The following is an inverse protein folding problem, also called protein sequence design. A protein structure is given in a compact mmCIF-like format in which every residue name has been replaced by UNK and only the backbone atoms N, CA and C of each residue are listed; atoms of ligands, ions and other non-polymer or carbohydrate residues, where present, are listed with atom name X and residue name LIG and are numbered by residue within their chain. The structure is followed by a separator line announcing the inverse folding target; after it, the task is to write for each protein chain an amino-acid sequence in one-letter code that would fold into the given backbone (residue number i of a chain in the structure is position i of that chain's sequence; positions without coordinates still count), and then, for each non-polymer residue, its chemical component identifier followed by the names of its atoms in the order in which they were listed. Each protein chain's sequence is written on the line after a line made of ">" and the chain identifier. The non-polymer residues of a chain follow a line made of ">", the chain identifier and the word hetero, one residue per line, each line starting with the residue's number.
data_IF_139637863297
#
_entry.id   IF_139637863297
#
_cell.length_a   1.000
_cell.length_b   1.000
_cell.length_c   1.000
_cell.angle_alpha   90.00
_cell.angle_beta   90.00
_cell.angle_gamma   90.00
#
_symmetry.space_group_name_H-M   'P 1'
#
loop_
_entity.id
_entity.type
_entity.pdbx_description
1 polymer ?
#
# COMPACT_ATOMS: atom_id res chain seq x y z
N UNK A 1 -34.28 -23.11 14.72
CA UNK A 1 -34.14 -21.92 14.23
C UNK A 1 -32.74 -20.68 14.96
N UNK A 2 -31.72 -21.19 14.69
CA UNK A 2 -30.51 -20.47 15.22
C UNK A 2 -29.62 -20.08 14.52
N UNK A 3 -29.73 -18.49 14.82
CA UNK A 3 -28.83 -17.34 13.72
C UNK A 3 -27.30 -17.77 14.37
N UNK A 4 -26.72 -18.79 13.46
CA UNK A 4 -25.56 -18.49 13.77
C UNK A 4 -24.58 -17.37 13.89
N UNK A 5 -24.15 -16.81 14.55
CA UNK A 5 -23.70 -15.38 14.46
C UNK A 5 -22.15 -15.64 14.34
N UNK A 6 -22.19 -15.53 12.74
CA UNK A 6 -20.70 -15.68 12.25
C UNK A 6 -20.01 -14.15 13.23
N UNK A 7 -18.93 -14.54 13.64
CA UNK A 7 -18.07 -13.28 14.00
C UNK A 7 -17.11 -13.04 13.02
N UNK A 8 -17.70 -11.33 12.63
CA UNK A 8 -17.08 -10.82 11.47
C UNK A 8 -15.07 -10.29 11.76
N UNK A 9 -14.55 -10.89 12.54
CA UNK A 9 -13.05 -10.87 13.03
C UNK A 9 -12.31 -11.35 11.90
N UNK A 10 -12.23 -11.11 10.95
CA UNK A 10 -11.20 -11.29 9.75
C UNK A 10 -10.36 -10.40 9.81
N UNK A 11 -9.17 -10.27 10.75
CA UNK A 11 -8.23 -9.39 10.73
C UNK A 11 -6.99 -10.26 10.34
N UNK A 12 -6.87 -9.43 8.59
CA UNK A 12 -6.15 -10.28 7.89
C UNK A 12 -4.72 -10.34 8.90
N UNK A 13 -4.26 -11.54 8.71
CA UNK A 13 -3.14 -11.33 9.38
C UNK A 13 -1.67 -11.19 8.43
N UNK A 14 -1.86 -10.70 7.01
CA UNK A 14 -0.68 -9.84 6.33
C UNK A 14 -1.18 -9.34 5.45
N UNK A 15 -0.44 -8.14 5.44
CA UNK A 15 -0.74 -6.76 4.26
C UNK A 15 -0.87 -7.44 2.80
N UNK A 16 -2.13 -6.99 2.18
CA UNK A 16 -2.27 -6.89 0.72
C UNK A 16 -1.91 -5.82 -0.41
N UNK A 17 -0.85 -6.26 -1.20
CA UNK A 17 -0.43 -4.98 -1.91
C UNK A 17 -1.00 -5.60 -3.02
N UNK A 18 -1.67 -4.20 -3.79
CA UNK A 18 -1.78 -4.33 -5.33
C UNK A 18 -0.84 -3.73 -6.28
N UNK A 19 -0.64 -3.88 -7.31
CA UNK A 19 0.69 -3.18 -8.00
C UNK A 19 0.17 -3.10 -9.48
N UNK A 20 0.48 -2.33 -9.87
CA UNK A 20 0.08 -1.69 -11.23
C UNK A 20 1.05 -1.34 -11.93
N UNK A 21 1.25 -1.72 -13.61
CA UNK A 21 2.39 -1.35 -14.01
C UNK A 21 1.79 -1.28 -15.52
N UNK A 22 2.32 -0.50 -16.51
CA UNK A 22 2.56 -0.44 -18.03
C UNK A 22 2.75 -1.45 -18.38
N UNK A 23 2.57 -2.03 -19.93
CA UNK A 23 2.95 -3.16 -20.74
C UNK A 23 4.69 -2.91 -20.75
N UNK A 24 4.91 -1.49 -21.17
CA UNK A 24 6.39 -1.34 -21.11
C UNK A 24 7.38 -1.39 -20.36
N UNK A 25 6.82 -1.47 -18.90
CA UNK A 25 7.16 -1.66 -17.29
C UNK A 25 7.65 -3.15 -17.22
N UNK A 26 7.75 -4.23 -18.18
CA UNK A 26 7.65 -5.47 -17.95
C UNK A 26 9.51 -5.68 -17.77
N UNK A 27 10.21 -5.11 -17.50
CA UNK A 27 11.55 -5.32 -17.17
C UNK A 27 11.58 -4.84 -15.78
N UNK A 28 10.61 -3.41 -15.13
CA UNK A 28 10.77 -2.71 -13.94
C UNK A 28 10.17 -4.11 -13.47
N UNK A 29 9.19 -5.08 -13.84
CA UNK A 29 8.11 -5.63 -12.98
C UNK A 29 9.35 -6.97 -12.72
N UNK A 30 10.18 -7.45 -13.59
CA UNK A 30 10.55 -8.63 -13.46
C UNK A 30 11.52 -8.27 -12.09
N UNK A 31 12.37 -7.53 -12.49
CA UNK A 31 13.09 -6.87 -11.00
C UNK A 31 12.64 -6.24 -9.95
N UNK A 32 11.68 -5.87 -9.86
CA UNK A 32 10.32 -6.03 -8.69
C UNK A 32 9.94 -7.83 -7.93
N UNK A 33 9.63 -8.47 -8.88
CA UNK A 33 9.04 -9.93 -8.30
C UNK A 33 10.23 -10.65 -8.21
N UNK A 34 11.52 -10.36 -8.87
CA UNK A 34 12.47 -10.81 -8.26
C UNK A 34 12.93 -10.28 -7.10
N UNK A 35 12.75 -9.56 -6.65
CA UNK A 35 13.79 -8.59 -5.67
C UNK A 35 12.47 -8.94 -4.09
N UNK A 36 11.47 -9.72 -4.39
CA UNK A 36 10.33 -10.04 -3.74
C UNK A 36 10.75 -11.16 -2.94
N UNK A 37 11.22 -11.44 -1.64
CA UNK A 37 11.99 -12.90 -0.83
C UNK A 37 11.16 -12.81 -0.53
N UNK A 38 10.05 -11.75 0.52
CA UNK A 38 8.95 -11.68 1.79
C UNK A 38 7.93 -13.11 1.29
N UNK A 39 7.64 -13.51 2.56
CA UNK A 39 6.54 -14.14 2.15
C UNK A 39 5.39 -13.65 2.77
N UNK A 40 5.33 -12.67 3.89
CA UNK A 40 4.73 -12.11 4.67
C UNK A 40 3.04 -11.56 4.29
N UNK A 41 3.52 -11.16 2.81
CA UNK A 41 2.28 -10.21 1.93
C UNK A 41 1.85 -11.02 0.83
N UNK A 42 -0.05 -10.93 0.27
CA UNK A 42 0.05 -11.46 -0.78
C UNK A 42 -0.04 -10.18 -1.79
N UNK A 43 0.17 -10.44 -3.11
CA UNK A 43 0.59 -9.54 -4.20
C UNK A 43 -0.22 -9.79 -5.56
N UNK A 44 -0.62 -8.89 -6.00
CA UNK A 44 -1.69 -8.77 -7.30
C UNK A 44 -1.14 -7.65 -8.27
N UNK A 45 -1.02 -8.68 -9.59
CA UNK A 45 -0.29 -7.40 -10.25
C UNK A 45 -1.46 -7.46 -11.49
N UNK A 46 -1.76 -6.46 -11.97
CA UNK A 46 -2.49 -5.26 -12.76
C UNK A 46 -1.57 -5.08 -13.72
N UNK A 47 -1.46 -5.34 -15.03
CA UNK A 47 -0.64 -5.08 -16.06
C UNK A 47 -1.29 -4.44 -17.14
N UNK A 48 -1.87 -2.95 -17.33
CA UNK A 48 -2.18 -1.93 -18.38
C UNK A 48 -3.50 -2.90 -18.67
N UNK A 49 -4.32 -2.08 -17.99
CA UNK A 49 -5.81 -2.52 -18.76
C UNK A 49 -6.11 -2.26 -19.48
N UNK A 50 -5.68 -1.56 -20.39
CA UNK A 50 -5.91 -0.63 -21.88
C UNK A 50 -5.22 -0.99 -22.99
N UNK A 51 -3.93 -1.80 -22.68
CA UNK A 51 -3.50 -2.63 -23.78
C UNK A 51 -3.36 -3.64 -23.90
N UNK A 52 -2.74 -4.73 -25.24
CA UNK A 52 -2.86 -5.90 -24.89
C UNK A 52 -2.09 -6.48 -23.66
N UNK A 53 -1.90 -7.42 -22.83
CA UNK A 53 -1.17 -7.54 -21.74
C UNK A 53 -0.09 -8.56 -22.46
N UNK A 54 1.12 -8.96 -22.26
CA UNK A 54 2.24 -9.51 -22.54
C UNK A 54 2.00 -10.81 -22.59
N UNK A 55 1.84 -12.06 -23.63
CA UNK A 55 1.48 -12.88 -23.17
C UNK A 55 2.41 -13.75 -22.49
N UNK A 56 1.28 -15.00 -22.01
CA UNK A 56 2.07 -15.51 -20.78
C UNK A 56 2.60 -15.22 -19.43
N UNK A 57 2.14 -13.43 -19.62
CA UNK A 57 2.90 -13.04 -18.31
C UNK A 57 3.52 -13.31 -16.89
N UNK A 58 2.60 -14.13 -16.54
CA UNK A 58 2.65 -15.34 -15.37
C UNK A 58 3.99 -16.10 -15.72
N UNK A 59 3.97 -16.67 -16.64
CA UNK A 59 5.11 -17.93 -17.33
C UNK A 59 6.56 -16.83 -16.96
N UNK A 60 6.46 -15.62 -17.41
CA UNK A 60 7.18 -14.78 -17.63
C UNK A 60 7.97 -14.03 -16.36
N UNK A 61 6.91 -14.14 -15.45
CA UNK A 61 7.12 -13.59 -14.27
C UNK A 61 7.87 -14.80 -13.08
N UNK A 62 7.21 -15.39 -13.66
CA UNK A 62 7.87 -16.85 -12.65
C UNK A 62 9.56 -17.33 -12.79
N UNK A 63 9.71 -16.97 -14.25
CA UNK A 63 11.47 -17.42 -14.71
C UNK A 63 11.98 -16.48 -13.89
N UNK A 64 11.76 -15.44 -12.66
CA UNK A 64 12.71 -14.54 -12.44
C UNK A 64 12.14 -14.57 -10.94
N UNK A 65 11.00 -14.88 -10.86
CA UNK A 65 10.44 -14.57 -9.40
C UNK A 65 10.82 -15.83 -8.06
N UNK A 66 10.95 -15.90 -7.30
CA UNK A 66 11.34 -16.38 -6.21
C UNK A 66 10.04 -16.93 -5.33
N UNK A 67 8.81 -16.05 -5.86
CA UNK A 67 7.68 -16.83 -5.01
C UNK A 67 6.59 -17.16 -6.19
N UNK A 68 5.65 -18.40 -5.82
CA UNK A 68 4.69 -18.33 -7.05
C UNK A 68 3.74 -17.78 -7.67
N UNK A 69 3.76 -17.37 -8.76
CA UNK A 69 3.00 -17.10 -9.68
C UNK A 69 1.94 -17.58 -10.25
N UNK A 70 0.90 -17.15 -10.20
CA UNK A 70 -0.49 -17.38 -10.58
C UNK A 70 -1.23 -16.89 -11.41
N UNK A 71 -1.54 -17.00 -12.51
CA UNK A 71 -2.89 -16.48 -13.24
C UNK A 71 -4.15 -16.49 -12.48
N UNK A 72 -4.74 -15.27 -11.82
CA UNK A 72 -6.31 -15.87 -11.62
C UNK A 72 -6.92 -16.18 -12.75
N UNK A 73 -7.57 -17.27 -12.66
CA UNK A 73 -8.52 -17.94 -13.87
C UNK A 73 -10.27 -17.29 -13.74
N UNK A 74 -10.45 -17.28 -12.55
CA UNK A 74 -12.16 -17.00 -12.05
C UNK A 74 -11.87 -16.89 -11.01
N UNK A 75 -11.72 -17.13 -9.54
CA UNK A 75 -11.40 -16.83 -8.46
C UNK A 75 -10.04 -17.50 -7.85
N UNK A 76 -9.78 -16.40 -7.04
CA UNK A 76 -8.60 -16.61 -6.09
C UNK A 76 -8.69 -16.36 -4.90
N UNK A 77 -8.45 -17.41 -3.86
CA UNK A 77 -8.41 -16.77 -2.31
C UNK A 77 -6.60 -16.32 -2.09
N UNK A 78 -6.50 -15.57 -1.73
CA UNK A 78 -5.72 -14.91 -1.96
C UNK A 78 -4.41 -15.40 -0.33
N UNK A 79 -2.92 -15.60 -0.77
CA UNK A 79 -1.95 -16.01 0.09
C UNK A 79 -1.17 -15.18 0.40
N UNK A 80 -0.75 -15.38 1.59
CA UNK A 80 0.86 -14.76 1.58
C UNK A 80 2.04 -15.51 1.10
N UNK A 81 2.81 -14.76 0.60
CA UNK A 81 4.29 -15.81 -0.17
C UNK A 81 3.65 -15.94 -1.72
N UNK A 82 2.29 -15.45 -2.65
CA UNK A 82 1.81 -15.57 -3.66
C UNK A 82 1.49 -14.36 -4.32
N UNK A 83 1.89 -14.45 -5.49
CA UNK A 83 1.78 -13.41 -6.73
C UNK A 83 1.03 -13.67 -7.71
N UNK A 84 -0.05 -13.29 -7.35
CA UNK A 84 -1.36 -12.91 -8.75
C UNK A 84 -1.29 -12.02 -9.73
N UNK A 85 -1.37 -12.98 -10.89
CA UNK A 85 -1.38 -12.06 -11.91
C UNK A 85 -2.78 -11.70 -12.54
N UNK A 86 -3.26 -10.53 -12.52
CA UNK A 86 -4.84 -10.13 -13.51
C UNK A 86 -4.79 -10.51 -14.71
N UNK A 87 -5.49 -11.52 -15.36
CA UNK A 87 -5.59 -11.19 -17.44
C UNK A 87 -6.24 -10.16 -17.62
N UNK A 88 -5.66 -9.72 -18.86
CA UNK A 88 -6.60 -9.34 -19.48
C UNK A 88 -7.60 -9.32 -19.67
N UNK A 89 -8.67 -7.75 -20.11
CA UNK A 89 -10.03 -8.22 -20.55
C UNK A 89 -11.08 -8.52 -19.37
N UNK A 90 -10.38 -8.55 -17.70
CA UNK A 90 -10.80 -8.62 -16.64
C UNK A 90 -10.70 -7.95 -15.48
N UNK A 91 -11.84 -7.60 -14.79
CA UNK A 91 -12.20 -6.99 -13.79
C UNK A 91 -12.25 -7.29 -12.56
N UNK A 92 -11.61 -6.93 -11.88
CA UNK A 92 -11.02 -8.18 -10.62
C UNK A 92 -11.74 -7.44 -9.56
N UNK A 93 -12.75 -8.09 -8.74
CA UNK A 93 -13.52 -7.96 -7.43
C UNK A 93 -13.27 -8.68 -6.95
N UNK A 94 -12.89 -7.97 -4.99
CA UNK A 94 -12.82 -8.59 -3.68
C UNK A 94 -13.88 -8.43 -3.57
N UNK A 95 -14.15 -9.53 -3.12
CA UNK A 95 -15.20 -10.01 -2.52
C UNK A 95 -15.31 -10.85 -1.08
N UNK A 96 -15.83 -10.18 0.20
CA UNK A 96 -15.25 -11.23 1.36
C UNK A 96 -14.17 -11.67 1.57
N UNK A 97 -12.87 -11.67 0.54
CA UNK A 97 -11.61 -11.73 0.77
C UNK A 97 -11.06 -12.65 -0.43
N UNK A 98 -11.96 -13.06 -1.31
CA UNK A 98 -12.13 -14.10 -2.05
C UNK A 98 -12.27 -12.76 -3.73
N UNK A 99 -10.92 -12.86 -4.57
CA UNK A 99 -10.69 -12.24 -5.89
C UNK A 99 -11.41 -12.75 -6.94
N UNK A 100 -12.33 -12.11 -7.49
CA UNK A 100 -13.27 -13.00 -8.51
C UNK A 100 -13.12 -12.14 -10.03
N UNK A 101 -12.41 -13.00 -10.68
CA UNK A 101 -13.27 -12.02 -12.41
C UNK A 101 -13.90 -11.39 -13.05
N UNK A 102 -14.27 -10.90 -13.20
CA UNK A 102 -15.57 -10.79 -14.05
C UNK A 102 -15.29 -10.22 -15.59
N UNK A 103 -15.95 -10.05 -16.37
CA UNK A 103 -15.38 -9.44 -18.03
C UNK A 103 -16.11 -8.41 -17.50
N UNK A 104 -15.21 -7.21 -18.22
CA UNK A 104 -15.62 -5.72 -18.99
C UNK A 104 -16.74 -6.06 -19.51
N UNK A 105 -18.35 -5.43 -18.88
CA UNK A 105 -18.94 -4.57 -19.20
C UNK A 105 -18.96 -3.73 -20.73
N UNK A 106 -19.67 -3.51 -21.45
CA UNK A 106 -19.30 -2.28 -22.66
C UNK A 106 -19.21 -0.79 -22.22
N UNK A 107 -19.92 -0.70 -20.50
CA UNK A 107 -19.68 0.45 -19.78
C UNK A 107 -18.65 1.21 -18.90
N UNK A 108 -17.98 -0.12 -18.76
CA UNK A 108 -17.07 -0.26 -17.78
C UNK A 108 -16.04 0.25 -18.34
N UNK A 109 -14.62 1.21 -17.93
CA UNK A 109 -13.66 1.23 -18.50
C UNK A 109 -12.43 0.67 -17.56
N UNK A 110 -11.64 0.27 -18.43
CA UNK A 110 -10.09 0.02 -17.80
C UNK A 110 -9.79 0.58 -16.72
N UNK A 111 -9.57 1.37 -16.63
CA UNK A 111 -8.88 3.15 -15.64
C UNK A 111 -9.56 2.52 -14.07
N UNK A 112 -11.37 2.73 -14.26
CA UNK A 112 -12.22 2.74 -13.39
C UNK A 112 -12.01 1.02 -12.58
N UNK A 113 -11.41 -0.06 -13.17
CA UNK A 113 -11.02 -1.01 -12.44
C UNK A 113 -9.87 -1.18 -11.65
N UNK A 114 -9.34 -0.31 -11.77
CA UNK A 114 -7.93 -0.70 -10.50
C UNK A 114 -8.53 0.50 -9.42
N UNK A 115 -9.03 1.77 -9.74
CA UNK A 115 -9.71 3.05 -9.08
C UNK A 115 -10.53 1.83 -7.63
N UNK A 116 -11.39 1.48 -9.16
CA UNK A 116 -12.72 0.40 -7.79
C UNK A 116 -11.89 -0.88 -7.27
N UNK A 117 -10.60 -1.70 -7.08
CA UNK A 117 -10.06 -2.51 -7.04
C UNK A 117 -9.21 -2.03 -5.78
N UNK A 118 -8.38 -0.86 -5.73
CA UNK A 118 -7.68 -0.27 -4.96
C UNK A 118 -8.66 0.36 -3.91
N UNK A 119 -9.89 0.97 -3.72
CA UNK A 119 -10.88 1.25 -3.22
C UNK A 119 -11.13 0.11 -2.51
N UNK A 120 -11.65 -1.11 -2.99
CA UNK A 120 -11.98 -2.09 -2.41
C UNK A 120 -10.85 -2.61 -0.97
N UNK A 121 -10.04 -2.61 -1.85
CA UNK A 121 -8.82 -3.22 -0.28
C UNK A 121 -8.57 -2.06 0.28
N UNK A 122 -8.61 -0.40 0.39
CA UNK A 122 -8.76 0.64 1.18
C UNK A 122 -9.87 0.08 2.29
N UNK A 123 -11.09 -0.16 1.82
CA UNK A 123 -12.36 -0.71 2.47
C UNK A 123 -12.18 -1.99 3.40
N UNK A 124 -11.82 -3.10 2.73
CA UNK A 124 -11.61 -4.56 3.40
C UNK A 124 -10.51 -4.33 4.50
N UNK A 125 -9.25 -4.05 3.96
CA UNK A 125 -7.83 -4.01 4.54
C UNK A 125 -7.33 -2.57 5.16
N UNK A 126 -7.50 -1.36 5.09
CA UNK A 126 -7.74 -0.53 5.87
C UNK A 126 -5.93 0.07 5.76
N UNK A 127 -5.27 -0.25 6.97
CA UNK A 127 -4.13 -0.36 7.65
C UNK A 127 -3.37 -1.59 6.54
N UNK A 128 -3.72 -2.28 6.29
CA UNK A 128 -3.16 -3.82 5.72
C UNK A 128 -3.07 -3.39 4.04
N UNK A 129 -3.80 -2.17 3.89
CA UNK A 129 -3.75 -2.30 2.54
C UNK A 129 -2.55 -1.14 1.85
N UNK A 130 -1.84 -1.87 0.74
CA UNK A 130 -0.97 -1.10 0.21
C UNK A 130 -1.02 -1.06 -1.39
N UNK A 131 -0.71 -0.17 -1.76
CA UNK A 131 -1.28 0.10 -3.19
C UNK A 131 0.17 0.45 -3.92
N UNK A 132 0.87 0.19 -5.10
CA UNK A 132 1.89 0.15 -5.60
C UNK A 132 2.05 1.07 -7.32
N UNK A 133 2.39 1.77 -7.71
CA UNK A 133 2.16 2.33 -8.79
C UNK A 133 3.98 1.88 -9.73
N UNK A 134 3.98 1.09 -10.75
CA UNK A 134 5.19 0.99 -11.34
C UNK A 134 5.40 1.60 -12.18
N UNK A 135 6.16 2.17 -13.22
CA UNK A 135 6.73 3.65 -13.80
C UNK A 135 5.68 3.88 -14.27
N UNK A 136 4.77 4.17 -13.64
CA UNK A 136 2.97 4.53 -14.26
C UNK A 136 3.12 5.96 -14.01
N UNK A 137 2.41 6.51 -15.23
CA UNK A 137 1.85 7.68 -15.66
C UNK A 137 0.57 8.55 -14.87
N UNK A 138 0.67 9.38 -14.08
CA UNK A 138 -0.31 9.65 -13.02
C UNK A 138 -1.39 9.81 -13.86
N UNK A 139 -2.68 9.02 -13.64
CA UNK A 139 -4.13 8.97 -13.67
C UNK A 139 -5.03 8.14 -13.44
N UNK A 140 -4.82 6.56 -13.47
CA UNK A 140 -5.45 5.54 -13.38
C UNK A 140 -4.91 5.15 -11.60
N UNK A 141 -5.93 4.47 -11.06
CA UNK A 141 -5.78 3.94 -9.50
C UNK A 141 -5.47 5.11 -9.00
N UNK A 142 -5.31 6.62 -8.74
CA UNK A 142 -5.02 7.34 -8.18
C UNK A 142 -5.91 8.03 -7.13
N UNK A 143 -7.19 7.50 -7.21
CA UNK A 143 -8.33 7.94 -6.57
C UNK A 143 -8.36 6.85 -5.27
N UNK A 144 -8.62 5.39 -5.95
CA UNK A 144 -8.15 4.41 -4.98
C UNK A 144 -7.32 4.21 -4.05
N UNK A 145 -5.61 4.79 -5.14
CA UNK A 145 -4.63 4.89 -3.96
C UNK A 145 -5.08 6.30 -2.49
N UNK A 146 -5.77 7.26 -3.04
CA UNK A 146 -5.91 8.03 -1.60
C UNK A 146 -6.96 7.49 -0.81
N UNK A 147 -7.84 6.80 -1.49
CA UNK A 147 -8.69 5.85 -1.05
C UNK A 147 -7.73 5.05 0.12
N UNK A 148 -6.48 4.29 -0.17
CA UNK A 148 -6.07 3.37 0.41
C UNK A 148 -5.40 4.33 1.67
N UNK A 149 -4.51 5.15 1.26
CA UNK A 149 -3.82 6.68 1.98
C UNK A 149 -4.88 6.99 3.82
N UNK A 150 -5.99 6.88 3.06
CA UNK A 150 -6.93 7.57 4.19
C UNK A 150 -7.68 6.79 4.92
N UNK A 151 -7.45 5.63 4.79
CA UNK A 151 -7.88 4.46 5.52
C UNK A 151 -6.72 3.84 6.33
N UNK A 152 -5.44 4.83 6.21
CA UNK A 152 -4.39 4.40 6.78
C UNK A 152 -3.55 3.28 6.10
N UNK A 153 -3.93 2.92 5.05
CA UNK A 153 -2.73 1.95 4.29
C UNK A 153 -1.81 2.99 3.73
N UNK A 154 -0.93 1.94 3.00
CA UNK A 154 0.52 2.57 2.19
C UNK A 154 0.09 2.64 0.85
N UNK A 155 1.07 4.04 -0.25
CA UNK A 155 0.87 4.19 -1.15
C UNK A 155 2.48 3.78 -1.54
N UNK A 156 2.48 3.72 -2.65
CA UNK A 156 4.46 3.52 -3.27
C UNK A 156 4.08 3.61 -4.56
N UNK A 157 5.06 4.77 -5.44
CA UNK A 157 5.62 4.97 -6.30
C UNK A 157 7.07 4.18 -6.46
N UNK A 158 6.85 3.79 -7.48
CA UNK A 158 8.12 2.68 -7.94
C UNK A 158 8.59 3.10 -9.15
N UNK A 159 9.67 3.57 -9.49
CA UNK A 159 10.34 4.33 -10.52
C UNK A 159 11.83 4.30 -10.96
N UNK A 160 12.44 3.49 -11.96
CA UNK A 160 13.46 3.68 -12.31
C UNK A 160 14.26 5.19 -12.74
N UNK A 161 13.39 6.05 -13.59
CA UNK A 161 13.48 7.08 -13.78
C UNK A 161 14.35 7.95 -12.69
N UNK A 162 15.47 8.43 -13.66
CA UNK A 162 16.77 9.71 -12.63
C UNK A 162 16.14 10.61 -12.12
N UNK A 163 14.42 10.97 -12.38
CA UNK A 163 13.75 11.73 -11.56
C UNK A 163 12.93 11.99 -11.73
N UNK A 164 11.98 11.62 -10.46
CA UNK A 164 10.34 11.45 -10.51
C UNK A 164 9.86 12.48 -11.06
N UNK A 165 9.08 13.01 -12.05
CA UNK A 165 8.33 14.14 -11.97
C UNK A 165 6.95 14.14 -10.57
N UNK A 166 7.62 14.43 -10.03
CA UNK A 166 6.86 15.24 -8.49
C UNK A 166 5.58 16.25 -8.86
N UNK A 167 4.61 15.59 -9.26
CA UNK A 167 3.65 16.89 -9.22
C UNK A 167 3.09 16.95 -7.94
N UNK A 168 2.30 17.77 -8.20
CA UNK A 168 1.47 18.10 -6.47
C UNK A 168 0.49 17.07 -6.52
N UNK A 169 0.09 16.21 -7.58
CA UNK A 169 -0.73 14.78 -7.74
C UNK A 169 -0.23 14.26 -7.16
N UNK A 170 0.95 14.20 -7.06
CA UNK A 170 1.86 13.10 -6.96
C UNK A 170 2.19 12.91 -5.15
N UNK A 171 2.60 13.79 -5.02
CA UNK A 171 2.84 14.43 -3.35
C UNK A 171 1.04 14.05 -2.32
N UNK A 172 -0.05 14.20 -3.08
CA UNK A 172 -0.87 13.75 -2.34
C UNK A 172 -1.46 12.15 -2.63
N UNK A 173 -0.95 11.66 -3.59
CA UNK A 173 -1.49 10.29 -3.76
C UNK A 173 -0.50 8.92 -3.11
N UNK A 174 0.78 9.56 -3.11
CA UNK A 174 2.12 8.52 -3.21
C UNK A 174 2.35 8.93 -1.56
N UNK A 175 2.78 7.57 -0.45
CA UNK A 175 3.78 7.91 0.98
C UNK A 175 4.85 8.10 0.55
N UNK A 176 5.30 7.24 -0.82
CA UNK A 176 6.83 6.94 -1.11
C UNK A 176 7.07 7.06 -2.18
N UNK A 177 8.48 7.04 -2.48
CA UNK A 177 8.85 7.27 -4.00
C UNK A 177 10.31 5.96 -3.86
N UNK A 178 10.79 5.03 -4.40
CA UNK A 178 11.24 4.39 -4.67
C UNK A 178 11.92 4.01 -6.03
N UNK A 179 13.05 3.60 -5.94
CA UNK A 179 13.14 2.14 -7.02
C UNK A 179 12.61 0.48 -7.37
N UNK A 180 12.72 -0.30 -8.09
CA UNK A 180 12.20 -1.57 -8.20
C UNK A 180 13.28 -2.69 -7.09
N UNK A 181 14.62 -2.33 -6.95
CA UNK A 181 15.78 -3.09 -6.33
C UNK A 181 15.20 -2.46 -4.95
N UNK A 182 14.31 -1.73 -4.34
CA UNK A 182 14.20 -1.41 -2.90
C UNK A 182 12.87 -2.16 -2.23
N UNK A 183 11.83 -2.80 -3.13
CA UNK A 183 10.28 -2.62 -3.00
C UNK A 183 10.36 -3.49 -1.81
N UNK A 184 11.06 -4.94 -1.43
CA UNK A 184 11.23 -5.85 -0.84
C UNK A 184 11.96 -5.06 0.97
N UNK A 185 13.07 -3.90 0.98
CA UNK A 185 13.00 -3.69 1.95
C UNK A 185 12.21 -2.55 2.54
N UNK A 186 11.54 -1.69 1.46
CA UNK A 186 10.56 -0.57 2.25
C UNK A 186 9.16 -1.25 2.42
N UNK A 187 8.61 -2.42 1.99
CA UNK A 187 7.35 -3.64 2.31
C UNK A 187 7.81 -3.91 3.97
N UNK A 188 9.39 -4.35 4.05
CA UNK A 188 9.32 -4.74 5.29
C UNK A 188 9.94 -4.07 6.44
N UNK A 189 9.95 -2.64 5.58
CA UNK A 189 10.04 -1.27 6.85
C UNK A 189 8.84 -1.02 7.22
N UNK A 190 8.20 -0.81 6.02
CA UNK A 190 6.56 -0.56 6.15
C UNK A 190 5.87 -1.28 7.22
N UNK A 191 6.20 -2.54 7.26
CA UNK A 191 5.45 -3.64 7.82
C UNK A 191 5.76 -3.29 9.54
N UNK A 192 7.28 -3.28 9.45
CA UNK A 192 7.56 -3.22 10.89
C UNK A 192 7.48 -1.98 11.66
N UNK A 193 7.35 -0.69 10.72
CA UNK A 193 6.87 0.24 11.96
C UNK A 193 5.38 0.36 12.27
N UNK A 194 4.47 -0.34 11.14
CA UNK A 194 3.22 -0.70 11.32
C UNK A 194 3.24 -1.03 12.64
N UNK A 195 3.86 -2.35 12.77
CA UNK A 195 3.69 -3.50 14.11
C UNK A 195 4.50 -2.08 15.42
N UNK A 196 4.97 -1.65 15.50
CA UNK A 196 5.73 -0.50 16.28
C UNK A 196 4.72 0.61 16.62
N UNK A 197 3.88 0.84 15.76
CA UNK A 197 3.04 1.67 16.43
C UNK A 197 1.85 0.96 16.63
N UNK A 198 1.17 0.01 16.83
CA UNK A 198 0.38 -0.79 17.30
C UNK A 198 0.94 -1.45 18.48
N UNK A 199 2.22 -0.75 19.28
CA UNK A 199 2.39 -1.89 20.24
C UNK A 199 1.91 -1.28 21.47
N UNK A 200 1.13 -2.29 22.38
CA UNK A 200 0.79 -1.78 23.11
C UNK A 200 1.41 -1.73 24.59
N UNK A 201 2.40 -1.76 24.47
CA UNK A 201 3.91 -1.68 25.50
C UNK A 201 3.09 -0.26 26.49
N UNK A 202 3.51 0.10 28.00
CA UNK A 202 2.95 0.99 28.45
C UNK A 202 4.27 2.66 27.84
N UNK A 203 5.01 1.68 27.73
CA UNK A 203 6.38 2.82 27.20
C UNK A 203 5.29 3.45 25.59
N UNK A 204 5.59 2.30 24.95
CA UNK A 204 5.14 2.76 23.54
C UNK A 204 3.53 3.85 23.18
N UNK A 205 2.73 3.44 24.27
CA UNK A 205 1.62 4.28 24.50
C UNK A 205 2.02 6.00 24.53
N UNK A 206 2.83 5.51 26.03
CA UNK A 206 3.26 7.22 26.60
C UNK A 206 4.08 7.63 25.43
N UNK A 207 4.89 6.78 24.95
CA UNK A 207 5.80 7.83 23.81
C UNK A 207 4.60 8.37 22.81
N UNK A 208 3.77 7.61 22.17
CA UNK A 208 2.71 7.98 21.11
C UNK A 208 1.57 9.55 21.89
N UNK A 209 1.41 8.96 23.21
CA UNK A 209 0.75 10.48 23.94
C UNK A 209 1.77 11.17 23.73
N UNK A 210 2.85 11.53 23.78
CA UNK A 210 3.89 12.82 23.64
C UNK A 210 4.21 13.15 22.48
N UNK A 211 4.04 12.48 21.63
CA UNK A 211 4.10 12.66 20.21
C UNK A 211 2.86 13.84 19.74
N UNK A 212 2.09 13.20 19.96
CA UNK A 212 0.59 13.67 20.01
C UNK A 212 0.58 15.11 20.83
N UNK A 213 1.14 15.18 22.13
CA UNK A 213 0.72 16.43 22.71
C UNK A 213 1.89 17.22 22.03
N UNK A 214 3.27 16.72 21.77
CA UNK A 214 3.56 17.54 20.77
C UNK A 214 3.48 18.54 19.28
N UNK A 215 2.46 17.73 19.04
CA UNK A 215 1.70 17.96 17.44
C UNK A 215 0.97 19.37 18.19
N UNK A 216 0.28 19.19 19.02
CA UNK A 216 -1.06 20.03 19.66
C UNK A 216 -0.27 21.25 19.99
N UNK A 217 0.86 21.29 20.55
CA UNK A 217 1.29 22.57 20.94
C UNK A 217 2.31 23.73 19.89
N UNK A 218 2.49 22.64 18.73
CA UNK A 218 3.09 23.28 17.71
C UNK A 218 1.72 24.12 16.55
N UNK A 219 0.91 22.80 16.45
CA UNK A 219 -0.12 22.84 15.23
C UNK A 219 -1.08 24.71 15.31
N UNK A 220 -1.71 25.06 16.82
CA UNK A 220 -2.54 25.70 17.30
C UNK A 220 -3.74 25.58 16.33
N UNK A 221 -4.04 24.55 16.10
CA UNK A 221 -5.26 23.42 16.01
C UNK A 221 -5.54 22.19 17.51
N UNK A 222 -6.94 22.74 17.56
CA UNK A 222 -7.69 21.60 18.54
C UNK A 222 -7.25 20.29 17.63
N UNK A 223 -6.56 19.66 18.62
CA UNK A 223 -6.03 18.08 18.20
C UNK A 223 -6.80 17.39 18.21
N UNK A 224 -8.31 17.28 18.82
CA UNK A 224 -9.60 16.74 19.28
C UNK A 224 -10.37 16.82 17.54
N UNK A 225 -9.68 17.56 16.50
CA UNK A 225 -9.97 17.54 15.07
C UNK A 225 -9.19 16.08 14.18
N UNK A 226 -8.02 15.98 15.01
CA UNK A 226 -7.57 14.64 13.76
C UNK A 226 -8.55 13.29 14.54
N UNK A 227 -8.71 12.14 13.19
CA UNK A 227 -9.03 11.47 13.47
C UNK A 227 -7.38 10.38 14.06
N UNK A 228 -7.44 9.13 15.16
CA UNK A 228 -6.34 8.34 15.66
C UNK A 228 -5.65 8.08 15.23
N UNK A 229 -6.39 7.32 13.87
CA UNK A 229 -5.88 6.86 12.61
C UNK A 229 -5.00 7.05 11.83
N UNK A 230 -5.70 8.82 11.22
CA UNK A 230 -4.54 9.40 10.75
C UNK A 230 -3.36 9.77 11.21
N UNK A 231 -3.63 9.83 12.56
CA UNK A 231 -2.31 10.17 13.43
C UNK A 231 -1.11 8.99 13.12
N UNK A 232 -1.64 8.22 13.57
CA UNK A 232 -0.96 6.72 13.32
C UNK A 232 -0.36 6.71 11.98
N UNK A 233 -1.28 6.69 11.09
CA UNK A 233 -0.42 6.40 9.65
C UNK A 233 0.56 7.60 9.17
N UNK A 234 0.36 9.26 9.73
CA UNK A 234 1.29 9.59 9.46
C UNK A 234 2.79 9.68 10.39
N UNK A 235 2.56 9.10 11.59
CA UNK A 235 3.41 8.60 12.30
C UNK A 235 4.45 7.56 12.31
N UNK A 236 3.52 6.45 11.39
CA UNK A 236 4.35 5.75 10.90
C UNK A 236 5.13 6.04 9.43
N UNK A 237 4.29 6.61 9.03
CA UNK A 237 4.97 7.20 7.55
C UNK A 237 6.43 8.29 8.04
N UNK A 238 6.66 8.80 9.05
CA UNK A 238 7.33 9.49 9.33
C UNK A 238 8.71 8.87 9.62
N UNK A 239 8.32 7.51 11.11
CA UNK A 239 9.27 6.93 11.02
C UNK A 239 9.86 5.94 9.91
N UNK A 240 9.11 5.30 8.98
CA UNK A 240 9.57 5.21 7.79
C UNK A 240 10.91 6.00 7.27
N UNK A 241 10.11 7.38 6.66
CA UNK A 241 11.37 8.12 6.34
C UNK A 241 12.17 8.58 7.14
N UNK A 242 12.47 8.42 8.68
CA UNK A 242 13.24 9.19 9.49
C UNK A 242 14.17 7.56 9.90
N UNK A 243 13.61 6.15 9.51
CA UNK A 243 14.42 5.12 9.81
C UNK A 243 14.41 4.93 11.10
N UNK A 244 13.36 5.20 11.38
CA UNK A 244 12.95 4.98 13.04
C UNK A 244 12.09 3.51 13.48
N UNK A 245 12.96 2.73 14.26
CA UNK A 245 12.41 1.59 14.54
C UNK A 245 10.66 1.52 15.60
N UNK A 246 11.06 2.22 16.49
CA UNK A 246 9.93 2.45 17.64
C UNK A 246 9.49 3.83 17.34
N UNK A 247 8.54 3.86 18.07
CA UNK A 247 7.96 5.30 19.43
C UNK A 247 9.03 5.73 19.78
N UNK A 248 9.27 5.11 20.63
CA UNK A 248 10.06 6.09 22.10
C UNK A 248 11.48 6.42 20.73
N UNK A 249 12.35 5.61 20.09
CA UNK A 249 13.46 6.49 19.53
C UNK A 249 12.29 7.84 18.13
N UNK A 250 12.10 7.27 17.82
CA UNK A 250 10.80 8.52 17.18
C UNK A 250 10.82 9.71 18.05
N UNK A 251 10.13 9.72 18.89
CA UNK A 251 10.06 10.43 20.42
C UNK A 251 11.65 11.44 20.32
N UNK A 252 11.75 10.67 20.36
CA UNK A 252 13.27 11.10 20.64
C UNK A 252 13.75 12.08 19.59
N UNK A 253 13.98 11.57 18.36
CA UNK A 253 14.37 12.12 17.47
C UNK A 253 13.37 13.64 16.90
N UNK A 254 12.23 13.41 17.26
CA UNK A 254 11.37 14.39 17.26
C UNK A 254 11.38 15.50 17.86
N UNK A 255 11.88 15.33 18.85
CA UNK A 255 12.17 16.59 19.84
C UNK A 255 13.45 17.10 19.69
N UNK A 256 14.50 16.79 18.87
CA UNK A 256 16.20 17.00 18.78
C UNK A 256 15.60 17.57 17.33
N UNK A 257 14.84 17.51 15.93
CA UNK A 257 14.97 18.01 15.16
C UNK A 257 13.73 19.20 14.99
N UNK A 258 14.20 20.49 14.66
CA UNK A 258 13.49 20.75 14.60
C UNK A 258 12.75 20.78 12.84
N UNK A 259 13.62 20.77 11.88
CA UNK A 259 12.84 20.21 10.35
C UNK A 259 11.89 18.94 10.39
N UNK A 260 12.06 18.06 11.66
CA UNK A 260 11.37 16.92 11.09
C UNK A 260 9.79 17.80 12.21
N UNK A 261 10.11 18.22 13.31
CA UNK A 261 8.76 18.59 13.72
C UNK A 261 8.15 19.45 12.56
N UNK A 262 8.76 20.65 11.63
CA UNK A 262 7.96 20.84 10.53
C UNK A 262 7.39 19.94 10.02
N UNK A 263 8.08 19.15 9.45
CA UNK A 263 7.48 18.19 8.22
C UNK A 263 6.84 17.52 9.02
N UNK A 264 6.33 17.11 10.26
CA UNK A 264 5.03 16.46 10.55
C UNK A 264 4.30 17.31 10.84
N UNK A 265 4.29 19.26 11.36
CA UNK A 265 3.43 19.63 11.74
C UNK A 265 2.54 20.55 10.54
N UNK A 266 3.23 21.03 9.22
CA UNK A 266 2.79 21.30 8.31
C UNK A 266 2.46 21.36 7.36
N UNK A 267 2.14 19.84 6.75
CA UNK A 267 1.42 19.56 5.54
C UNK A 267 0.14 18.65 5.81
N UNK A 268 -0.84 18.78 5.86
CA UNK A 268 -1.98 18.88 6.03
C UNK A 268 -2.67 18.72 4.48
#
# INVERSE_FOLDING_TARGET
>A
MDKLDIKTDQNNEFPIIGIACCAACLENLKTLVGSLTETTGSFIIFQDLSQPQQKNLSEMLQQTAILPVQEIVSTAEMKPGYIYVVPENNFLILDQGILRLKRFTREEKPSESLDQFFGALAEKFGKDAIGLLLNYPTGEGAWGLKKIRAKGGSTIAVSDLTVLPISDMAETTFDYFIRPTHTADMLATIRAVKLAVQDQSTEAQQAYENIIKLAAMKSRTALERFNTEILKHKTAKRMVLTRQKSLVGYLGMLKDSSSEQDCYFMKS
#
